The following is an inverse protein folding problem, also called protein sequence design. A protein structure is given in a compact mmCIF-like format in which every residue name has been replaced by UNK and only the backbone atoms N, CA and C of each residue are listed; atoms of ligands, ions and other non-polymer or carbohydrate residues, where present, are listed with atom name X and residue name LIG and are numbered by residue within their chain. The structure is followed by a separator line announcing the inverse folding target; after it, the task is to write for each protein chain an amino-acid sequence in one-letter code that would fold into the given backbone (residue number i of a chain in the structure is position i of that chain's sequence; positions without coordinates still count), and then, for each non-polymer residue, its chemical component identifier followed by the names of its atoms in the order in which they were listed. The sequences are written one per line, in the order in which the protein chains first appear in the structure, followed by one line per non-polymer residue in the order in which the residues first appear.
data_IF_912329876114
#
_entry.id   IF_912329876114
#
_cell.length_a   1.000
_cell.length_b   1.000
_cell.length_c   1.000
_cell.angle_alpha   90.00
_cell.angle_beta   90.00
_cell.angle_gamma   90.00
#
_symmetry.space_group_name_H-M   'P 1'
#
loop_
_entity.id
_entity.type
_entity.pdbx_description
1 polymer ?
#
# COMPACT_ATOMS: atom_id res chain seq x y z
N UNK A 1 -14.93 -3.50 17.49
CA UNK A 1 -14.49 -4.05 16.12
C UNK A 1 -14.01 -2.70 15.41
N UNK A 2 -13.09 -2.71 14.45
CA UNK A 2 -12.23 -1.70 13.64
C UNK A 2 -12.19 -2.37 12.14
N UNK A 3 -12.92 -1.94 11.09
CA UNK A 3 -13.26 -2.99 9.99
C UNK A 3 -12.63 -1.89 9.21
N UNK A 4 -11.82 -1.89 7.76
CA UNK A 4 -11.86 -1.11 6.44
C UNK A 4 -12.12 -1.33 5.72
N UNK A 5 -12.67 -1.08 5.03
CA UNK A 5 -14.28 -1.31 3.71
C UNK A 5 -13.32 -0.56 2.88
N UNK A 6 -13.51 -1.39 1.64
CA UNK A 6 -13.09 -0.59 0.26
C UNK A 6 -14.52 -0.74 -0.88
N UNK A 7 -15.12 0.16 -1.03
CA UNK A 7 -15.64 0.57 -2.79
C UNK A 7 -15.46 1.24 -3.79
N UNK A 8 -14.16 0.47 -4.47
CA UNK A 8 -13.96 1.48 -5.39
C UNK A 8 -14.44 1.10 -6.43
N UNK A 9 -15.28 2.42 -7.30
CA UNK A 9 -16.43 2.24 -8.12
C UNK A 9 -15.48 1.53 -9.95
N UNK A 10 -14.16 1.47 -9.91
CA UNK A 10 -12.91 0.94 -10.88
C UNK A 10 -12.25 0.20 -10.33
N UNK A 11 -12.41 -0.08 -9.00
CA UNK A 11 -11.15 -1.27 -8.24
C UNK A 11 -9.96 -0.53 -8.08
N UNK A 12 -8.80 -1.11 -7.57
CA UNK A 12 -8.08 -0.70 -6.29
C UNK A 12 -6.93 -1.94 -7.07
N UNK A 13 -5.79 -1.40 -7.56
CA UNK A 13 -4.24 -1.85 -7.71
C UNK A 13 -3.70 -2.32 -6.20
N UNK A 14 -2.88 -3.10 -6.01
CA UNK A 14 -2.17 -3.76 -5.14
C UNK A 14 -1.54 -2.26 -4.28
N UNK A 15 -0.49 -1.63 -5.09
CA UNK A 15 -0.14 -0.61 -4.22
C UNK A 15 -0.97 0.05 -3.97
N UNK A 16 -2.05 0.80 -4.37
CA UNK A 16 -3.76 1.60 -4.01
C UNK A 16 -3.23 1.27 -2.65
N UNK A 17 -3.92 -0.09 -2.72
CA UNK A 17 -4.79 -0.45 -1.15
C UNK A 17 -3.38 -0.80 -0.18
N UNK A 18 -2.27 -0.79 -0.41
CA UNK A 18 -0.75 -0.79 0.66
C UNK A 18 -0.93 0.57 0.52
N UNK A 19 -0.92 1.18 -0.23
CA UNK A 19 -0.77 2.92 0.35
C UNK A 19 -1.84 3.48 1.35
N UNK A 20 -2.74 2.69 0.92
CA UNK A 20 -3.99 3.53 1.84
C UNK A 20 -3.79 2.74 3.43
N UNK A 21 -2.87 1.61 3.16
CA UNK A 21 -2.97 1.29 5.10
C UNK A 21 -1.73 1.77 5.37
N UNK A 22 -1.35 2.18 4.59
CA UNK A 22 0.33 3.09 5.26
C UNK A 22 -0.43 4.41 5.84
N UNK A 23 -1.20 5.69 4.64
CA UNK A 23 -2.08 6.36 5.19
C UNK A 23 -2.68 6.21 6.43
N UNK A 24 -3.82 5.09 6.35
CA UNK A 24 -3.96 4.64 7.65
C UNK A 24 -2.87 4.76 8.95
N UNK A 25 -1.90 4.70 8.73
CA UNK A 25 -1.51 4.47 10.00
C UNK A 25 -0.20 2.86 9.85
N UNK A 26 -0.58 2.10 9.12
CA UNK A 26 0.51 1.21 9.06
C UNK A 26 1.93 1.35 8.46
N UNK A 27 2.75 1.24 9.53
CA UNK A 27 4.37 1.71 8.99
C UNK A 27 4.91 0.87 8.27
N UNK A 28 5.58 1.21 6.90
CA UNK A 28 6.38 0.57 5.82
C UNK A 28 6.60 -0.52 6.49
N UNK A 29 7.83 -0.79 7.70
CA UNK A 29 8.46 -1.61 8.35
C UNK A 29 7.34 -2.92 8.70
N UNK A 30 6.34 -2.60 9.19
CA UNK A 30 5.57 -3.49 9.79
C UNK A 30 4.84 -4.05 8.40
N UNK A 31 3.85 -3.51 7.21
CA UNK A 31 4.07 -3.68 6.06
C UNK A 31 5.17 -4.76 5.54
N UNK A 32 6.31 -4.34 5.69
CA UNK A 32 7.50 -5.30 5.09
C UNK A 32 7.28 -7.05 5.73
N UNK A 33 7.43 -6.72 6.74
CA UNK A 33 7.46 -7.95 7.74
C UNK A 33 6.54 -8.59 7.23
N UNK A 34 5.37 -8.10 6.84
CA UNK A 34 3.96 -8.96 6.66
C UNK A 34 4.10 -9.45 5.05
N UNK A 35 4.44 -8.73 4.32
CA UNK A 35 5.34 -9.21 3.17
C UNK A 35 5.70 -10.38 2.74
N UNK A 36 6.97 -10.57 3.43
CA UNK A 36 7.68 -11.56 3.62
C UNK A 36 7.53 -12.54 3.74
N UNK A 37 6.15 -12.87 4.59
CA UNK A 37 6.00 -14.47 5.01
C UNK A 37 5.07 -15.10 3.58
N UNK A 38 5.19 -14.18 2.33
CA UNK A 38 4.41 -14.83 1.55
C UNK A 38 5.92 -15.87 0.71
N UNK A 39 6.69 -15.63 0.85
CA UNK A 39 7.49 -16.18 0.12
C UNK A 39 8.27 -15.75 -1.24
N UNK A 40 7.77 -14.66 -1.28
CA UNK A 40 8.39 -13.51 -2.52
C UNK A 40 9.90 -13.11 -2.13
N UNK A 41 10.66 -13.41 -2.66
CA UNK A 41 12.19 -13.31 -2.45
C UNK A 41 12.59 -11.81 -3.51
N UNK A 42 13.78 -11.65 -3.35
CA UNK A 42 13.94 -10.27 -4.07
C UNK A 42 13.28 -8.89 -4.65
N UNK A 43 12.65 -8.31 -3.56
CA UNK A 43 12.28 -7.27 -4.27
C UNK A 43 12.09 -6.36 -2.62
N UNK A 44 12.13 -5.08 -2.45
CA UNK A 44 12.11 -3.95 -2.10
C UNK A 44 10.76 -3.42 -2.16
N UNK A 45 10.30 -2.51 -0.86
CA UNK A 45 9.23 -1.54 -1.28
C UNK A 45 9.27 -0.29 -0.70
N UNK A 46 8.74 0.60 -1.27
CA UNK A 46 8.85 2.20 -0.66
C UNK A 46 7.30 2.88 -0.97
N UNK A 47 7.58 3.59 0.01
CA UNK A 47 6.27 4.44 -0.02
C UNK A 47 6.61 5.99 -0.70
N UNK A 48 5.61 6.33 -1.26
CA UNK A 48 5.93 7.92 -1.83
C UNK A 48 5.09 8.51 -1.92
N UNK A 49 4.67 9.91 -1.76
CA UNK A 49 3.41 10.66 -2.08
C UNK A 49 3.40 10.40 -3.44
N UNK A 50 1.85 10.20 -3.89
CA UNK A 50 1.65 10.61 -5.43
C UNK A 50 -0.06 11.40 -5.04
N UNK A 51 0.38 12.37 -6.41
CA UNK A 51 -1.33 12.78 -6.86
C UNK A 51 -1.35 13.11 -8.19
N UNK A 52 -2.67 12.89 -8.48
CA UNK A 52 -3.37 13.26 -10.03
C UNK A 52 -4.61 13.46 -9.68
N UNK A 53 -5.30 14.59 -10.37
CA UNK A 53 -6.67 15.26 -10.76
C UNK A 53 -7.13 15.82 -9.24
N UNK A 54 -5.81 16.39 -8.27
CA UNK A 54 -6.57 16.70 -7.11
C UNK A 54 -6.48 15.42 -6.29
N UNK A 55 -6.63 14.57 -6.48
CA UNK A 55 -6.63 13.00 -5.39
C UNK A 55 -4.73 13.12 -5.04
N UNK A 56 -4.38 12.68 -4.16
CA UNK A 56 -3.50 12.92 -3.06
C UNK A 56 -3.77 11.75 -1.81
N UNK A 57 -2.57 11.18 -1.92
CA UNK A 57 -1.89 9.61 -0.99
C UNK A 57 -0.85 9.37 -1.27
N UNK A 58 -0.87 8.09 -0.53
CA UNK A 58 0.63 7.21 -0.36
C UNK A 58 0.09 6.01 -1.72
N UNK A 59 1.50 5.99 -2.45
CA UNK A 59 1.81 5.17 -3.19
C UNK A 59 2.62 3.91 -2.72
N UNK A 60 2.43 2.68 -2.72
CA UNK A 60 3.45 1.61 -2.46
C UNK A 60 4.45 1.18 -4.06
N UNK A 61 5.46 1.26 -4.06
CA UNK A 61 6.26 0.70 -4.98
C UNK A 61 7.13 -0.13 -4.75
N UNK A 62 6.89 -1.23 -5.66
CA UNK A 62 7.98 -2.26 -5.58
C UNK A 62 9.02 -2.86 -6.65
N UNK A 63 10.25 -2.44 -6.11
CA UNK A 63 11.07 -2.92 -7.27
C UNK A 63 11.56 -4.33 -7.02
N UNK A 64 12.72 -4.60 -7.86
CA UNK A 64 13.55 -5.93 -7.91
C UNK A 64 14.72 -5.83 -8.16
#
# INVERSE_FOLDING_TARGET
MKIAFFDPFSGASGDMILGALVDAGLSLNALTTELSRLDLGGYQIRAERAGQHGMHGTRVVGEV
#
